data_IF_270757018802
#
_entry.id   IF_270757018802
#
_cell.length_a   1.000
_cell.length_b   1.000
_cell.length_c   1.000
_cell.angle_alpha   90.00
_cell.angle_beta   90.00
_cell.angle_gamma   90.00
#
_symmetry.space_group_name_H-M   'P 1'
#
loop_
_entity.id
_entity.type
_entity.pdbx_description
1 polymer ?
2 non-polymer ?
3 water ?
#
# COMPACT_ATOMS: atom_id res chain seq x y z
N UNK A 9 -3.19 22.95 18.62
CA UNK A 9 -2.09 22.82 19.63
C UNK A 9 -1.28 21.51 19.43
N UNK A 10 -1.98 20.40 19.23
CA UNK A 10 -1.33 19.08 19.03
C UNK A 10 -0.82 18.93 17.60
N UNK A 11 0.51 18.83 17.41
CA UNK A 11 1.20 18.67 16.12
C UNK A 11 0.52 17.74 15.11
N UNK A 12 0.15 16.55 15.56
CA UNK A 12 -0.51 15.56 14.71
C UNK A 12 -1.80 16.13 14.17
N UNK A 13 -2.40 17.02 14.94
CA UNK A 13 -3.67 17.62 14.55
C UNK A 13 -3.52 18.93 13.82
N UNK A 14 -2.31 19.27 13.40
CA UNK A 14 -2.11 20.51 12.65
C UNK A 14 -2.39 20.24 11.19
N UNK A 15 -3.08 21.16 10.51
CA UNK A 15 -3.41 21.02 9.09
C UNK A 15 -2.17 20.86 8.23
N UNK A 16 -2.37 20.38 7.01
CA UNK A 16 -1.26 20.16 6.12
C UNK A 16 -1.77 20.14 4.69
N UNK A 17 -1.09 20.88 3.81
CA UNK A 17 -1.47 20.94 2.41
C UNK A 17 -0.66 19.90 1.63
N UNK A 18 -1.36 19.02 0.90
CA UNK A 18 -0.72 17.99 0.12
C UNK A 18 -1.09 18.08 -1.36
N UNK A 19 -0.13 18.46 -2.18
CA UNK A 19 -0.43 18.57 -3.60
C UNK A 19 -1.46 19.65 -3.90
N UNK A 20 -2.68 19.48 -3.39
CA UNK A 20 -3.77 20.42 -3.59
C UNK A 20 -4.99 20.07 -2.72
N UNK A 21 -4.79 19.09 -1.83
CA UNK A 21 -5.83 18.63 -0.91
C UNK A 21 -5.62 19.24 0.49
N UNK A 22 -6.70 19.69 1.13
CA UNK A 22 -6.61 20.25 2.49
C UNK A 22 -6.90 19.19 3.53
N UNK A 23 -5.88 18.82 4.32
CA UNK A 23 -6.07 17.81 5.35
C UNK A 23 -6.24 18.52 6.72
N UNK A 24 -7.27 18.15 7.47
CA UNK A 24 -7.54 18.78 8.76
C UNK A 24 -6.57 18.41 9.88
N UNK A 25 -5.87 17.28 9.66
CA UNK A 25 -4.89 16.74 10.59
C UNK A 25 -3.95 15.80 9.84
N UNK A 26 -2.90 15.32 10.50
CA UNK A 26 -1.93 14.45 9.84
C UNK A 26 -2.02 12.96 10.16
N UNK A 27 -3.08 12.55 10.83
CA UNK A 27 -3.26 11.15 11.20
C UNK A 27 -3.91 10.44 10.01
N UNK A 28 -3.09 9.65 9.33
CA UNK A 28 -3.53 8.94 8.14
C UNK A 28 -3.93 7.48 8.39
N UNK A 29 -5.09 7.06 7.87
CA UNK A 29 -5.46 5.64 8.00
C UNK A 29 -4.57 4.86 6.99
N UNK A 30 -3.67 4.01 7.49
CA UNK A 30 -2.78 3.23 6.65
C UNK A 30 -3.55 2.17 5.84
N UNK A 31 -3.04 1.84 4.65
CA UNK A 31 -3.73 0.82 3.84
C UNK A 31 -3.70 -0.44 4.69
N UNK A 32 -4.82 -1.13 4.78
CA UNK A 32 -4.93 -2.32 5.60
C UNK A 32 -5.74 -3.47 4.94
N UNK A 33 -5.03 -4.48 4.43
CA UNK A 33 -5.66 -5.66 3.79
C UNK A 33 -6.46 -6.40 4.88
N UNK A 34 -7.78 -6.48 4.71
CA UNK A 34 -8.64 -7.13 5.71
C UNK A 34 -9.29 -8.44 5.23
N UNK A 35 -9.13 -8.78 3.96
CA UNK A 35 -9.66 -10.03 3.42
C UNK A 35 -11.14 -10.29 3.73
N UNK A 36 -11.99 -9.32 3.39
CA UNK A 36 -13.43 -9.46 3.62
C UNK A 36 -14.16 -8.96 2.38
N UNK A 37 -13.45 -8.94 1.26
CA UNK A 37 -14.01 -8.51 -0.01
C UNK A 37 -14.30 -9.82 -0.76
N UNK A 38 -15.33 -10.52 -0.29
CA UNK A 38 -15.74 -11.80 -0.85
C UNK A 38 -15.62 -11.89 -2.34
N UNK A 39 -14.86 -12.88 -2.80
CA UNK A 39 -14.67 -13.09 -4.23
C UNK A 39 -13.87 -12.03 -4.94
N UNK A 40 -13.25 -11.14 -4.15
CA UNK A 40 -12.45 -10.03 -4.66
C UNK A 40 -13.34 -8.84 -4.97
N UNK A 41 -14.58 -8.91 -4.49
CA UNK A 41 -15.51 -7.82 -4.69
C UNK A 41 -15.71 -7.09 -3.36
N UNK A 42 -15.55 -5.77 -3.36
CA UNK A 42 -15.72 -4.98 -2.13
C UNK A 42 -17.08 -5.26 -1.49
N UNK A 43 -17.16 -5.29 -0.17
CA UNK A 43 -18.44 -5.57 0.47
C UNK A 43 -19.06 -4.36 1.18
N UNK A 44 -20.36 -4.44 1.46
CA UNK A 44 -21.12 -3.40 2.13
C UNK A 44 -20.51 -2.98 3.43
N UNK A 45 -19.88 -3.92 4.12
CA UNK A 45 -19.26 -3.55 5.37
C UNK A 45 -18.20 -2.44 5.13
N UNK A 46 -17.30 -2.61 4.15
CA UNK A 46 -16.29 -1.57 3.86
C UNK A 46 -16.93 -0.17 3.92
N UNK A 47 -18.12 -0.02 3.31
CA UNK A 47 -18.84 1.26 3.33
C UNK A 47 -18.86 1.79 4.76
N UNK A 48 -19.28 0.96 5.70
CA UNK A 48 -19.31 1.34 7.12
C UNK A 48 -17.86 1.50 7.62
N UNK A 49 -17.07 0.45 7.47
CA UNK A 49 -15.68 0.44 7.88
C UNK A 49 -14.88 1.70 7.57
N UNK A 50 -14.75 2.08 6.29
CA UNK A 50 -14.00 3.28 5.92
C UNK A 50 -14.71 4.58 6.35
N UNK A 51 -16.05 4.54 6.34
CA UNK A 51 -16.85 5.69 6.74
C UNK A 51 -16.61 5.99 8.22
N UNK A 52 -16.51 4.94 9.01
CA UNK A 52 -16.28 5.10 10.44
C UNK A 52 -14.94 5.74 10.72
N UNK A 53 -13.99 5.54 9.81
CA UNK A 53 -12.64 6.09 10.00
C UNK A 53 -12.37 7.41 9.28
N UNK A 54 -13.40 7.96 8.67
CA UNK A 54 -13.30 9.23 7.95
C UNK A 54 -13.61 10.42 8.87
N UNK A 55 -12.89 11.52 8.67
CA UNK A 55 -13.07 12.78 9.41
C UNK A 55 -13.10 13.89 8.40
N UNK A 56 -13.74 15.02 8.73
CA UNK A 56 -13.79 16.15 7.79
C UNK A 56 -12.36 16.46 7.37
N UNK A 57 -12.00 16.11 6.14
CA UNK A 57 -10.65 16.39 5.69
C UNK A 57 -9.59 15.41 6.17
N UNK A 58 -9.98 14.16 6.44
CA UNK A 58 -9.02 13.16 6.88
C UNK A 58 -8.55 12.36 5.66
N UNK A 59 -7.27 11.98 5.65
CA UNK A 59 -6.70 11.21 4.54
C UNK A 59 -6.79 9.73 4.87
N UNK A 60 -7.36 8.94 3.95
CA UNK A 60 -7.52 7.49 4.12
C UNK A 60 -6.87 6.71 2.96
N UNK A 61 -6.19 5.61 3.28
CA UNK A 61 -5.57 4.78 2.28
C UNK A 61 -6.28 3.41 2.34
N UNK A 62 -6.80 2.94 1.20
CA UNK A 62 -7.48 1.64 1.20
C UNK A 62 -6.53 0.47 1.38
N UNK A 63 -7.10 -0.67 1.76
CA UNK A 63 -6.34 -1.90 1.85
C UNK A 63 -5.82 -2.13 0.41
N UNK A 64 -4.79 -2.95 0.23
CA UNK A 64 -4.30 -3.23 -1.12
C UNK A 64 -5.47 -3.84 -1.93
N UNK A 65 -5.55 -3.44 -3.20
CA UNK A 65 -6.61 -3.82 -4.14
C UNK A 65 -6.07 -4.26 -5.52
N UNK A 66 -6.21 -5.55 -5.82
CA UNK A 66 -5.71 -6.13 -7.07
C UNK A 66 -6.01 -5.40 -8.36
N UNK A 67 -5.04 -5.41 -9.26
CA UNK A 67 -5.17 -4.74 -10.53
C UNK A 67 -5.66 -5.71 -11.62
N UNK A 68 -5.47 -7.00 -11.39
CA UNK A 68 -5.89 -8.00 -12.36
C UNK A 68 -6.25 -9.35 -11.76
N UNK A 69 -6.53 -10.31 -12.63
CA UNK A 69 -6.91 -11.64 -12.19
C UNK A 69 -5.74 -12.47 -11.67
N UNK A 70 -4.52 -11.93 -11.79
CA UNK A 70 -3.31 -12.64 -11.32
C UNK A 70 -2.54 -11.86 -10.26
N UNK A 71 -3.08 -10.71 -9.86
CA UNK A 71 -2.47 -9.80 -8.88
C UNK A 71 -2.53 -10.31 -7.43
N UNK A 72 -3.47 -11.21 -7.16
CA UNK A 72 -3.67 -11.76 -5.82
C UNK A 72 -2.59 -12.74 -5.38
N UNK A 73 -2.43 -12.82 -4.06
CA UNK A 73 -1.50 -13.73 -3.40
C UNK A 73 -2.10 -14.24 -2.09
N UNK A 74 -3.42 -14.06 -1.95
CA UNK A 74 -4.25 -14.47 -0.78
C UNK A 74 -5.70 -14.66 -1.24
N UNK A 75 -6.66 -14.50 -0.33
CA UNK A 75 -8.04 -14.67 -0.70
C UNK A 75 -8.92 -13.51 -0.25
N UNK A 76 -9.94 -13.20 -1.03
CA UNK A 76 -10.89 -12.13 -0.75
C UNK A 76 -10.34 -10.71 -0.55
N UNK A 77 -9.22 -10.39 -1.20
CA UNK A 77 -8.70 -9.03 -1.12
C UNK A 77 -9.31 -8.44 -2.38
N UNK A 78 -9.88 -7.23 -2.27
CA UNK A 78 -10.51 -6.60 -3.43
C UNK A 78 -9.67 -6.31 -4.67
N UNK A 79 -10.30 -6.45 -5.83
CA UNK A 79 -9.61 -6.12 -7.05
C UNK A 79 -10.18 -4.79 -7.50
N UNK A 80 -9.53 -4.15 -8.46
CA UNK A 80 -10.05 -2.92 -9.01
C UNK A 80 -9.98 -3.18 -10.51
N UNK A 81 -10.21 -4.42 -10.94
CA UNK A 81 -10.13 -4.64 -12.40
C UNK A 81 -11.42 -4.99 -13.16
N UNK A 82 -12.49 -5.34 -12.47
CA UNK A 82 -13.74 -5.65 -13.18
C UNK A 82 -14.79 -4.59 -12.97
N UNK A 83 -15.57 -4.31 -14.01
CA UNK A 83 -16.61 -3.31 -13.92
C UNK A 83 -17.35 -3.54 -12.61
N UNK A 84 -17.61 -4.81 -12.26
CA UNK A 84 -18.31 -5.11 -11.02
C UNK A 84 -17.60 -4.52 -9.79
N UNK A 85 -16.33 -4.91 -9.56
CA UNK A 85 -15.58 -4.39 -8.42
C UNK A 85 -15.84 -2.89 -8.26
N UNK A 86 -15.75 -2.16 -9.37
CA UNK A 86 -15.99 -0.71 -9.38
C UNK A 86 -17.32 -0.29 -8.76
N UNK A 87 -18.41 -0.99 -9.07
CA UNK A 87 -19.71 -0.58 -8.50
C UNK A 87 -19.81 -0.90 -7.02
N UNK A 88 -19.16 -1.98 -6.61
CA UNK A 88 -19.11 -2.35 -5.21
C UNK A 88 -18.32 -1.23 -4.50
N UNK A 89 -17.25 -0.76 -5.14
CA UNK A 89 -16.45 0.29 -4.53
C UNK A 89 -17.16 1.64 -4.50
N UNK A 90 -17.69 2.06 -5.65
CA UNK A 90 -18.36 3.35 -5.75
C UNK A 90 -19.08 3.81 -4.48
N UNK A 91 -20.10 3.09 -4.02
CA UNK A 91 -20.74 3.60 -2.79
C UNK A 91 -19.85 3.73 -1.55
N UNK A 92 -18.77 2.95 -1.50
CA UNK A 92 -17.87 3.02 -0.35
C UNK A 92 -17.18 4.38 -0.40
N UNK A 93 -16.81 4.79 -1.61
CA UNK A 93 -16.15 6.06 -1.87
C UNK A 93 -17.08 7.24 -1.55
N UNK A 94 -18.35 7.11 -1.92
CA UNK A 94 -19.30 8.20 -1.65
C UNK A 94 -19.47 8.43 -0.17
N UNK A 95 -19.54 7.34 0.60
CA UNK A 95 -19.69 7.45 2.06
C UNK A 95 -18.45 8.11 2.69
N UNK A 96 -17.29 7.94 2.06
CA UNK A 96 -16.06 8.54 2.59
C UNK A 96 -16.07 10.02 2.23
N UNK A 97 -16.49 10.32 1.00
CA UNK A 97 -16.59 11.70 0.55
C UNK A 97 -17.72 12.47 1.21
N UNK A 98 -18.84 11.82 1.50
CA UNK A 98 -19.92 12.55 2.14
C UNK A 98 -19.51 12.94 3.56
N UNK A 99 -18.45 12.32 4.11
CA UNK A 99 -17.95 12.67 5.45
C UNK A 99 -16.68 13.52 5.36
N UNK A 100 -16.32 13.94 4.14
CA UNK A 100 -15.17 14.81 3.98
C UNK A 100 -13.76 14.25 3.83
N UNK A 101 -13.63 12.93 3.82
CA UNK A 101 -12.31 12.35 3.67
C UNK A 101 -11.73 12.43 2.27
N UNK A 102 -10.39 12.40 2.19
CA UNK A 102 -9.66 12.37 0.94
C UNK A 102 -9.33 10.89 0.99
N UNK A 103 -9.83 10.16 0.00
CA UNK A 103 -9.72 8.70 -0.03
C UNK A 103 -8.91 8.15 -1.21
N UNK A 104 -7.72 7.60 -0.93
CA UNK A 104 -6.87 6.98 -1.97
C UNK A 104 -6.94 5.47 -1.87
N UNK A 105 -6.91 4.81 -3.02
CA UNK A 105 -6.95 3.35 -3.04
C UNK A 105 -5.56 2.82 -3.34
N UNK A 106 -4.95 2.06 -2.42
CA UNK A 106 -3.62 1.52 -2.70
C UNK A 106 -3.77 0.49 -3.84
N UNK A 107 -2.80 0.42 -4.75
CA UNK A 107 -2.87 -0.54 -5.85
C UNK A 107 -1.66 -1.44 -5.88
N UNK A 108 -1.91 -2.74 -5.91
CA UNK A 108 -0.83 -3.73 -5.91
C UNK A 108 -1.00 -4.80 -6.98
N UNK A 109 -0.17 -5.82 -6.79
CA UNK A 109 -0.05 -7.08 -7.53
C UNK A 109 1.00 -7.78 -6.62
N UNK A 110 0.62 -8.91 -5.99
CA UNK A 110 1.54 -9.59 -5.07
C UNK A 110 2.85 -10.12 -5.66
N UNK A 111 2.85 -10.38 -6.96
CA UNK A 111 4.06 -10.91 -7.56
C UNK A 111 4.31 -12.31 -7.09
N UNK A 112 5.55 -12.63 -6.75
CA UNK A 112 5.86 -13.98 -6.31
C UNK A 112 5.24 -14.41 -4.98
N UNK A 113 4.47 -13.52 -4.33
CA UNK A 113 3.83 -13.82 -3.02
C UNK A 113 2.41 -14.32 -3.27
N UNK A 114 2.31 -15.54 -3.80
CA UNK A 114 1.03 -16.14 -4.14
C UNK A 114 1.18 -17.65 -4.32
N UNK A 115 0.15 -18.29 -4.86
CA UNK A 115 0.14 -19.74 -5.13
C UNK A 115 -0.75 -20.11 -6.31
N UNK A 116 -0.55 -21.31 -6.84
CA UNK A 116 -1.32 -21.78 -7.98
C UNK A 116 -2.82 -21.67 -7.74
N UNK A 117 -3.24 -22.01 -6.52
CA UNK A 117 -4.65 -21.95 -6.17
C UNK A 117 -5.24 -20.56 -6.33
N UNK A 118 -4.38 -19.55 -6.25
CA UNK A 118 -4.79 -18.17 -6.41
C UNK A 118 -4.88 -17.83 -7.89
N UNK A 119 -3.89 -18.27 -8.66
CA UNK A 119 -3.86 -18.00 -10.09
C UNK A 119 -4.85 -18.82 -10.91
N UNK A 120 -5.50 -18.19 -11.91
CA UNK A 120 -6.48 -18.79 -12.81
C UNK A 120 -5.86 -19.99 -13.55
N UNK A 121 -6.70 -20.94 -13.95
CA UNK A 121 -6.21 -22.13 -14.65
C UNK A 121 -5.07 -22.78 -13.85
N UNK A 122 -4.95 -22.41 -12.58
CA UNK A 122 -3.90 -22.94 -11.74
C UNK A 122 -2.50 -22.58 -12.18
N UNK A 123 -2.35 -21.54 -12.99
CA UNK A 123 -1.03 -21.14 -13.46
C UNK A 123 -0.12 -20.77 -12.30
N UNK A 124 1.17 -20.70 -12.58
CA UNK A 124 2.12 -20.35 -11.55
C UNK A 124 2.16 -18.84 -11.27
N UNK A 125 2.42 -18.45 -10.01
CA UNK A 125 2.49 -17.03 -9.68
C UNK A 125 3.62 -16.51 -10.55
N UNK A 126 3.60 -15.22 -10.85
CA UNK A 126 4.62 -14.59 -11.68
C UNK A 126 5.47 -13.66 -10.85
N UNK A 127 6.72 -13.45 -11.27
CA UNK A 127 7.66 -12.57 -10.58
C UNK A 127 8.76 -12.12 -11.53
N UNK A 128 9.69 -11.34 -11.01
CA UNK A 128 10.81 -10.86 -11.81
C UNK A 128 11.79 -12.03 -11.96
N UNK A 129 11.66 -13.02 -11.09
CA UNK A 129 12.54 -14.18 -11.14
C UNK A 129 11.82 -15.49 -10.83
N UNK A 130 12.56 -16.60 -10.90
CA UNK A 130 12.00 -17.89 -10.58
C UNK A 130 12.52 -18.30 -9.21
N UNK A 131 12.88 -17.31 -8.40
CA UNK A 131 13.40 -17.59 -7.06
C UNK A 131 12.28 -17.94 -6.08
N UNK A 132 12.30 -19.15 -5.52
CA UNK A 132 11.28 -19.60 -4.56
C UNK A 132 11.26 -18.78 -3.27
N UNK A 133 10.07 -18.60 -2.70
CA UNK A 133 9.87 -17.85 -1.46
C UNK A 133 9.52 -18.81 -0.32
N UNK A 134 10.25 -18.71 0.79
CA UNK A 134 10.06 -19.56 1.98
C UNK A 134 10.02 -21.04 1.67
N UNK A 135 11.12 -21.58 1.12
CA UNK A 135 11.20 -23.01 0.75
C UNK A 135 10.98 -24.00 1.90
N UNK A 136 11.27 -23.61 3.13
CA UNK A 136 11.08 -24.49 4.28
C UNK A 136 9.60 -24.80 4.54
N UNK A 137 8.71 -23.94 4.07
CA UNK A 137 7.27 -24.16 4.31
C UNK A 137 6.62 -25.10 3.26
N UNK A 138 6.52 -26.38 3.62
CA UNK A 138 5.91 -27.38 2.72
C UNK A 138 4.52 -27.78 3.17
N UNK A 139 3.74 -28.28 2.22
CA UNK A 139 2.37 -28.72 2.50
C UNK A 139 2.35 -29.96 3.38
N UNK A 140 1.49 -30.90 3.07
CA UNK A 140 1.36 -32.13 3.85
C UNK A 140 1.80 -33.38 3.10
N UNK A 141 2.96 -33.91 3.48
CA UNK A 141 3.49 -35.10 2.86
C UNK A 141 3.80 -34.93 1.39
N UNK A 142 3.92 -33.67 0.95
CA UNK A 142 4.21 -33.38 -0.45
C UNK A 142 5.57 -32.70 -0.55
N UNK A 143 5.80 -32.01 -1.66
CA UNK A 143 7.04 -31.29 -1.87
C UNK A 143 6.64 -29.91 -2.38
N UNK A 144 5.39 -29.82 -2.85
CA UNK A 144 4.86 -28.58 -3.38
C UNK A 144 4.81 -27.51 -2.30
N UNK A 145 5.74 -26.56 -2.39
CA UNK A 145 5.83 -25.47 -1.42
C UNK A 145 4.51 -24.77 -1.22
N UNK A 146 4.41 -24.01 -0.14
CA UNK A 146 3.19 -23.26 0.16
C UNK A 146 3.02 -22.23 -0.92
N UNK A 147 4.10 -21.50 -1.21
CA UNK A 147 4.10 -20.49 -2.25
C UNK A 147 4.65 -21.15 -3.49
N UNK A 148 3.74 -21.43 -4.42
CA UNK A 148 4.07 -22.07 -5.69
C UNK A 148 5.22 -21.30 -6.29
N UNK A 149 6.37 -21.96 -6.55
CA UNK A 149 7.53 -21.28 -7.14
C UNK A 149 7.16 -20.41 -8.35
N UNK A 150 7.68 -19.18 -8.39
CA UNK A 150 7.41 -18.21 -9.45
C UNK A 150 8.01 -18.42 -10.84
N UNK A 151 7.22 -18.05 -11.85
CA UNK A 151 7.65 -18.14 -13.23
C UNK A 151 8.35 -16.82 -13.57
N UNK A 152 9.60 -16.88 -14.00
CA UNK A 152 10.36 -15.70 -14.36
C UNK A 152 9.66 -15.04 -15.54
N UNK A 153 9.12 -13.85 -15.27
CA UNK A 153 8.39 -13.04 -16.24
C UNK A 153 9.06 -12.89 -17.61
N UNK A 154 8.35 -13.29 -18.66
CA UNK A 154 8.88 -13.14 -19.99
C UNK A 154 9.00 -11.63 -20.16
N UNK A 155 10.20 -11.16 -20.52
CA UNK A 155 10.44 -9.73 -20.68
C UNK A 155 9.45 -9.04 -21.65
N UNK A 156 8.67 -9.84 -22.36
CA UNK A 156 7.68 -9.28 -23.29
C UNK A 156 6.35 -8.98 -22.56
N UNK A 157 6.18 -9.57 -21.38
CA UNK A 157 4.96 -9.38 -20.59
C UNK A 157 5.11 -8.27 -19.55
N UNK A 158 6.31 -7.73 -19.42
CA UNK A 158 6.54 -6.70 -18.41
C UNK A 158 5.95 -5.33 -18.74
N UNK A 159 6.12 -4.84 -19.98
CA UNK A 159 5.54 -3.53 -20.29
C UNK A 159 4.02 -3.56 -20.12
N UNK A 160 3.43 -4.73 -20.36
CA UNK A 160 1.99 -4.89 -20.20
C UNK A 160 1.58 -4.81 -18.75
N UNK A 161 2.36 -5.41 -17.85
CA UNK A 161 2.05 -5.37 -16.43
C UNK A 161 2.10 -3.94 -15.95
N UNK A 162 3.05 -3.18 -16.50
CA UNK A 162 3.20 -1.78 -16.16
C UNK A 162 1.95 -1.06 -16.64
N UNK A 163 1.30 -1.61 -17.66
CA UNK A 163 0.07 -1.03 -18.18
C UNK A 163 -1.10 -1.43 -17.29
N UNK A 164 -0.95 -2.56 -16.58
CA UNK A 164 -1.98 -3.02 -15.67
C UNK A 164 -2.14 -2.00 -14.54
N UNK A 165 -1.02 -1.45 -14.09
CA UNK A 165 -1.09 -0.44 -13.04
C UNK A 165 -1.67 0.88 -13.54
N UNK A 166 -1.29 1.30 -14.74
CA UNK A 166 -1.83 2.55 -15.23
C UNK A 166 -3.33 2.42 -15.35
N UNK A 167 -3.80 1.27 -15.79
CA UNK A 167 -5.22 1.02 -15.96
C UNK A 167 -5.97 1.15 -14.64
N UNK A 168 -5.61 0.32 -13.68
CA UNK A 168 -6.22 0.36 -12.36
C UNK A 168 -6.27 1.79 -11.87
N UNK A 169 -5.25 2.59 -12.19
CA UNK A 169 -5.26 3.99 -11.76
C UNK A 169 -6.43 4.68 -12.43
N UNK A 170 -6.56 4.51 -13.74
CA UNK A 170 -7.67 5.12 -14.46
C UNK A 170 -8.99 4.65 -13.87
N UNK A 171 -9.08 3.37 -13.55
CA UNK A 171 -10.31 2.84 -12.98
C UNK A 171 -10.61 3.46 -11.63
N UNK A 172 -9.55 3.84 -10.91
CA UNK A 172 -9.72 4.46 -9.60
C UNK A 172 -10.37 5.81 -9.84
N UNK A 173 -9.94 6.48 -10.90
CA UNK A 173 -10.50 7.78 -11.24
C UNK A 173 -11.92 7.59 -11.74
N UNK A 174 -12.32 6.34 -11.99
CA UNK A 174 -13.68 6.03 -12.45
C UNK A 174 -14.60 5.76 -11.26
N UNK A 175 -14.08 5.09 -10.24
CA UNK A 175 -14.85 4.79 -9.05
C UNK A 175 -14.96 6.05 -8.17
N UNK A 176 -14.25 7.11 -8.57
CA UNK A 176 -14.30 8.37 -7.82
C UNK A 176 -13.23 8.63 -6.75
N UNK A 177 -12.23 7.76 -6.65
CA UNK A 177 -11.17 7.96 -5.67
C UNK A 177 -10.41 9.26 -5.99
N UNK A 178 -9.76 9.86 -5.00
CA UNK A 178 -8.99 11.08 -5.21
C UNK A 178 -7.63 10.78 -5.86
N UNK A 179 -7.29 9.50 -5.91
CA UNK A 179 -6.02 9.11 -6.50
C UNK A 179 -5.71 7.69 -6.04
N UNK A 180 -4.46 7.27 -6.28
CA UNK A 180 -4.02 5.93 -5.93
C UNK A 180 -2.65 5.86 -5.30
N UNK A 181 -2.41 4.86 -4.43
CA UNK A 181 -1.09 4.69 -3.83
C UNK A 181 -0.48 3.46 -4.49
N UNK A 182 0.65 3.63 -5.16
CA UNK A 182 1.32 2.50 -5.82
C UNK A 182 2.02 1.64 -4.77
N UNK A 183 1.63 0.38 -4.63
CA UNK A 183 2.27 -0.46 -3.62
C UNK A 183 3.68 -0.86 -4.04
N UNK A 184 4.67 -0.15 -3.53
CA UNK A 184 6.05 -0.48 -3.85
C UNK A 184 6.77 -1.12 -2.67
N UNK A 185 6.02 -1.64 -1.70
CA UNK A 185 6.68 -2.25 -0.54
C UNK A 185 6.27 -3.69 -0.26
N UNK A 186 6.69 -4.13 0.92
CA UNK A 186 6.35 -5.44 1.46
C UNK A 186 6.36 -6.66 0.52
N UNK A 187 7.55 -7.11 0.14
CA UNK A 187 7.68 -8.28 -0.72
C UNK A 187 6.69 -8.46 -1.88
N UNK A 188 5.91 -7.43 -2.21
CA UNK A 188 4.93 -7.54 -3.31
C UNK A 188 5.62 -7.45 -4.68
N UNK A 189 4.84 -7.51 -5.75
CA UNK A 189 5.42 -7.56 -7.09
C UNK A 189 6.41 -6.45 -7.45
N UNK A 190 6.15 -5.23 -7.00
CA UNK A 190 7.07 -4.13 -7.33
C UNK A 190 8.36 -4.16 -6.52
N UNK A 191 8.24 -4.51 -5.25
CA UNK A 191 9.38 -4.60 -4.37
C UNK A 191 10.33 -5.69 -4.88
N UNK A 192 9.77 -6.78 -5.40
CA UNK A 192 10.56 -7.89 -5.95
C UNK A 192 11.56 -7.44 -7.01
N UNK A 193 11.11 -6.62 -7.95
CA UNK A 193 11.99 -6.14 -9.00
C UNK A 193 13.11 -5.27 -8.41
N UNK A 194 12.79 -4.54 -7.35
CA UNK A 194 13.77 -3.66 -6.72
C UNK A 194 14.85 -4.35 -5.89
N UNK A 195 14.45 -5.39 -5.16
CA UNK A 195 15.36 -6.11 -4.28
C UNK A 195 16.31 -7.11 -4.92
N UNK A 196 17.59 -6.88 -4.70
CA UNK A 196 18.62 -7.73 -5.28
C UNK A 196 18.62 -9.18 -4.86
N UNK A 197 18.25 -9.46 -3.63
CA UNK A 197 18.23 -10.86 -3.20
C UNK A 197 17.12 -11.59 -3.95
N UNK A 198 16.21 -10.82 -4.54
CA UNK A 198 15.10 -11.43 -5.29
C UNK A 198 15.25 -11.25 -6.81
N UNK A 199 15.66 -10.05 -7.21
CA UNK A 199 15.83 -9.75 -8.62
C UNK A 199 17.24 -10.10 -9.14
N UNK A 200 17.35 -11.18 -9.89
CA UNK A 200 18.62 -11.62 -10.47
C UNK A 200 18.50 -11.67 -12.00
N UNK A 201 17.61 -10.86 -12.57
CA UNK A 201 17.43 -10.88 -14.01
C UNK A 201 18.72 -10.43 -14.71
N UNK A 202 18.94 -10.94 -15.91
CA UNK A 202 20.13 -10.57 -16.66
C UNK A 202 19.79 -9.81 -17.93
N UNK A 203 18.56 -9.29 -17.98
CA UNK A 203 18.10 -8.49 -19.11
C UNK A 203 17.96 -7.04 -18.64
N UNK A 204 17.11 -6.25 -19.29
CA UNK A 204 16.99 -4.84 -18.89
C UNK A 204 16.22 -4.53 -17.62
N UNK A 205 15.56 -5.53 -17.03
CA UNK A 205 14.80 -5.33 -15.80
C UNK A 205 15.50 -5.85 -14.54
N UNK A 206 16.78 -6.17 -14.67
CA UNK A 206 17.53 -6.66 -13.54
C UNK A 206 19.02 -6.65 -13.79
N UNK A 207 19.78 -6.99 -12.75
CA UNK A 207 21.23 -7.04 -12.88
C UNK A 207 21.96 -5.85 -12.30
N UNK A 208 21.21 -4.84 -11.85
CA UNK A 208 21.79 -3.65 -11.27
C UNK A 208 20.69 -2.77 -10.69
N UNK A 209 21.07 -1.86 -9.79
CA UNK A 209 20.10 -0.96 -9.18
C UNK A 209 19.30 -0.28 -10.28
N UNK A 210 19.99 0.13 -11.33
CA UNK A 210 19.35 0.80 -12.47
C UNK A 210 18.21 -0.07 -13.00
N UNK A 211 18.57 -1.18 -13.64
CA UNK A 211 17.57 -2.08 -14.22
C UNK A 211 16.52 -2.52 -13.19
N UNK A 212 16.91 -2.61 -11.93
CA UNK A 212 16.00 -3.03 -10.89
C UNK A 212 14.89 -2.03 -10.60
N UNK A 213 15.24 -0.74 -10.56
CA UNK A 213 14.23 0.28 -10.29
C UNK A 213 13.44 0.68 -11.53
N UNK A 214 13.86 0.18 -12.68
CA UNK A 214 13.16 0.47 -13.92
C UNK A 214 11.66 0.13 -13.78
N UNK A 215 11.36 -0.97 -13.12
CA UNK A 215 9.97 -1.37 -12.97
C UNK A 215 9.12 -0.31 -12.25
N UNK A 216 9.45 0.03 -10.98
CA UNK A 216 8.68 1.04 -10.25
C UNK A 216 8.75 2.42 -10.91
N UNK A 217 9.80 2.65 -11.68
CA UNK A 217 9.91 3.94 -12.35
C UNK A 217 8.90 4.04 -13.47
N UNK A 218 8.79 3.00 -14.27
CA UNK A 218 7.82 2.98 -15.35
C UNK A 218 6.41 3.10 -14.77
N UNK A 219 6.27 2.78 -13.49
CA UNK A 219 4.96 2.84 -12.85
C UNK A 219 4.70 4.26 -12.38
N UNK A 220 5.65 4.83 -11.65
CA UNK A 220 5.49 6.18 -11.19
C UNK A 220 5.39 7.08 -12.40
N UNK A 221 5.97 6.65 -13.52
CA UNK A 221 5.95 7.44 -14.75
C UNK A 221 4.60 7.35 -15.45
N UNK A 222 4.09 6.13 -15.58
CA UNK A 222 2.83 5.88 -16.25
C UNK A 222 1.57 6.34 -15.50
N UNK A 223 1.52 6.03 -14.21
CA UNK A 223 0.37 6.41 -13.39
C UNK A 223 0.26 7.93 -13.33
N UNK A 224 1.40 8.58 -13.14
CA UNK A 224 1.45 10.04 -13.07
C UNK A 224 0.82 10.73 -14.28
N UNK A 225 1.30 10.38 -15.47
CA UNK A 225 0.77 10.98 -16.69
C UNK A 225 -0.68 10.61 -16.85
N UNK A 226 -1.02 9.41 -16.42
CA UNK A 226 -2.39 8.92 -16.52
C UNK A 226 -3.39 9.76 -15.74
N UNK A 227 -3.25 9.82 -14.43
CA UNK A 227 -4.19 10.58 -13.60
C UNK A 227 -3.65 11.88 -13.03
N UNK A 228 -2.43 12.24 -13.39
CA UNK A 228 -1.83 13.46 -12.86
C UNK A 228 -0.80 13.10 -11.79
N UNK A 229 0.37 13.74 -11.78
CA UNK A 229 1.42 13.45 -10.79
C UNK A 229 1.04 13.79 -9.36
N UNK A 230 0.36 14.93 -9.20
CA UNK A 230 -0.07 15.43 -7.90
C UNK A 230 -1.22 14.64 -7.30
N UNK A 231 -1.53 13.49 -7.88
CA UNK A 231 -2.59 12.66 -7.34
C UNK A 231 -2.01 11.25 -7.17
N UNK A 232 -0.73 11.12 -7.50
CA UNK A 232 -0.09 9.81 -7.38
C UNK A 232 1.01 9.78 -6.35
N UNK A 233 0.95 8.76 -5.50
CA UNK A 233 1.97 8.54 -4.49
C UNK A 233 2.44 7.10 -4.61
N UNK A 234 3.44 6.72 -3.83
CA UNK A 234 3.94 5.35 -3.83
C UNK A 234 4.45 4.95 -2.44
N UNK A 235 4.25 3.67 -2.06
CA UNK A 235 4.72 3.18 -0.77
C UNK A 235 5.90 2.25 -1.01
N UNK A 236 6.97 2.49 -0.27
CA UNK A 236 8.19 1.71 -0.35
C UNK A 236 8.64 1.38 1.07
N UNK A 237 9.35 0.26 1.23
CA UNK A 237 9.89 -0.18 2.51
C UNK A 237 11.30 -0.66 2.21
N UNK A 238 12.26 0.28 2.08
CA UNK A 238 13.65 -0.09 1.78
C UNK A 238 14.44 -0.77 2.91
N UNK A 239 13.81 -0.87 4.09
CA UNK A 239 14.46 -1.48 5.24
C UNK A 239 13.89 -2.85 5.58
N UNK A 240 12.65 -3.08 5.18
CA UNK A 240 11.97 -4.34 5.48
C UNK A 240 12.45 -5.49 4.60
N UNK A 241 12.20 -6.70 5.07
CA UNK A 241 12.53 -7.93 4.34
C UNK A 241 11.34 -8.90 4.41
N UNK A 242 10.14 -8.36 4.62
CA UNK A 242 8.94 -9.19 4.68
C UNK A 242 8.91 -10.05 3.44
N UNK A 243 8.63 -11.35 3.63
CA UNK A 243 8.60 -12.30 2.51
C UNK A 243 9.94 -12.33 1.79
N UNK A 244 11.00 -12.53 2.57
CA UNK A 244 12.37 -12.61 2.07
C UNK A 244 12.64 -11.56 0.99
N UNK A 245 12.36 -10.30 1.34
CA UNK A 245 12.52 -9.17 0.43
C UNK A 245 13.67 -8.24 0.78
N UNK A 246 14.68 -8.77 1.46
CA UNK A 246 15.81 -7.92 1.83
C UNK A 246 16.62 -7.49 0.63
N UNK A 247 17.31 -6.35 0.75
CA UNK A 247 18.16 -5.82 -0.31
C UNK A 247 19.57 -5.82 0.25
N UNK A 248 20.57 -6.03 -0.59
CA UNK A 248 21.96 -6.05 -0.15
C UNK A 248 22.43 -4.69 0.35
N UNK A 249 21.76 -3.64 -0.08
CA UNK A 249 22.14 -2.29 0.31
C UNK A 249 20.86 -1.48 0.42
N UNK A 250 20.10 -1.73 1.49
CA UNK A 250 18.83 -1.06 1.77
C UNK A 250 18.93 0.41 2.17
N UNK A 251 19.82 0.73 3.12
CA UNK A 251 19.97 2.11 3.55
C UNK A 251 20.04 3.07 2.38
N UNK A 252 20.72 2.63 1.34
CA UNK A 252 20.89 3.43 0.13
C UNK A 252 19.61 3.62 -0.66
N UNK A 253 18.70 2.65 -0.59
CA UNK A 253 17.48 2.77 -1.35
C UNK A 253 16.69 3.96 -0.86
N UNK A 254 16.52 4.05 0.46
CA UNK A 254 15.76 5.14 1.04
C UNK A 254 16.10 6.49 0.43
N UNK A 255 17.39 6.80 0.43
CA UNK A 255 17.85 8.06 -0.09
C UNK A 255 17.62 8.12 -1.58
N UNK A 256 18.28 7.21 -2.30
CA UNK A 256 18.17 7.14 -3.75
C UNK A 256 16.73 7.36 -4.14
N UNK A 257 15.86 6.53 -3.60
CA UNK A 257 14.45 6.62 -3.88
C UNK A 257 13.92 8.00 -3.59
N UNK A 258 14.18 8.49 -2.38
CA UNK A 258 13.73 9.83 -2.01
C UNK A 258 14.05 10.84 -3.11
N UNK A 259 15.21 10.69 -3.76
CA UNK A 259 15.65 11.60 -4.82
C UNK A 259 15.11 11.22 -6.19
N UNK A 260 15.16 9.93 -6.49
CA UNK A 260 14.68 9.40 -7.74
C UNK A 260 13.23 9.80 -8.00
N UNK A 261 12.46 10.04 -6.94
CA UNK A 261 11.05 10.43 -7.08
C UNK A 261 10.85 11.90 -7.37
N UNK A 262 11.76 12.75 -6.91
CA UNK A 262 11.66 14.18 -7.18
C UNK A 262 11.60 14.37 -8.67
N UNK A 263 12.52 13.69 -9.34
CA UNK A 263 12.66 13.72 -10.80
C UNK A 263 11.31 13.61 -11.48
N UNK A 264 10.51 12.64 -11.03
CA UNK A 264 9.19 12.39 -11.59
C UNK A 264 8.17 13.32 -10.94
N UNK A 265 8.64 14.03 -9.92
CA UNK A 265 7.77 14.95 -9.22
C UNK A 265 6.35 14.45 -9.04
N UNK A 266 6.10 13.78 -7.91
CA UNK A 266 4.75 13.28 -7.60
C UNK A 266 4.25 13.79 -6.25
N UNK A 267 3.00 13.44 -5.96
CA UNK A 267 2.33 13.88 -4.74
C UNK A 267 3.04 13.58 -3.42
N UNK A 268 3.34 12.31 -3.13
CA UNK A 268 3.98 11.96 -1.87
C UNK A 268 4.81 10.70 -1.87
N UNK A 269 5.61 10.55 -0.83
CA UNK A 269 6.43 9.37 -0.65
C UNK A 269 6.00 8.87 0.72
N UNK A 270 5.59 7.61 0.76
CA UNK A 270 5.09 6.96 1.94
C UNK A 270 6.06 5.81 2.24
N UNK A 271 6.79 5.90 3.35
CA UNK A 271 7.78 4.89 3.68
C UNK A 271 7.61 4.28 5.07
N UNK A 272 7.89 2.99 5.15
CA UNK A 272 7.77 2.26 6.39
C UNK A 272 9.10 2.34 7.15
N UNK A 273 9.00 2.58 8.45
CA UNK A 273 10.19 2.70 9.29
C UNK A 273 10.97 1.38 9.36
N UNK A 274 12.27 1.48 9.59
CA UNK A 274 13.12 0.28 9.71
C UNK A 274 12.90 -0.39 11.06
N UNK A 275 13.77 -1.32 11.40
CA UNK A 275 13.69 -2.04 12.67
C UNK A 275 14.12 -1.15 13.83
N UNK A 276 13.50 0.02 13.94
CA UNK A 276 13.84 0.98 14.98
C UNK A 276 12.85 2.14 15.00
N UNK A 287 19.64 8.66 8.73
CA UNK A 287 20.13 7.47 8.04
C UNK A 287 18.97 6.63 7.52
N UNK A 288 17.90 6.55 8.32
CA UNK A 288 16.71 5.78 7.98
C UNK A 288 15.70 6.60 7.18
N UNK A 289 14.80 7.30 7.87
CA UNK A 289 13.79 8.13 7.21
C UNK A 289 14.01 9.65 7.35
N UNK A 290 14.97 10.08 8.16
CA UNK A 290 15.20 11.51 8.28
C UNK A 290 15.74 12.11 6.99
N UNK A 291 16.89 11.60 6.52
CA UNK A 291 17.43 12.14 5.27
C UNK A 291 16.49 11.87 4.10
N UNK A 292 15.45 11.08 4.34
CA UNK A 292 14.46 10.73 3.32
C UNK A 292 13.41 11.81 3.10
N UNK A 293 12.84 12.31 4.19
CA UNK A 293 11.84 13.35 4.06
C UNK A 293 12.58 14.62 3.64
N UNK A 294 13.86 14.71 4.03
CA UNK A 294 14.72 15.83 3.70
C UNK A 294 14.94 15.87 2.19
N UNK A 295 15.22 14.71 1.63
CA UNK A 295 15.45 14.58 0.21
C UNK A 295 14.20 14.81 -0.64
N UNK A 296 13.09 14.15 -0.28
CA UNK A 296 11.83 14.29 -1.05
C UNK A 296 11.29 15.71 -0.94
N UNK A 297 11.00 16.28 -2.10
CA UNK A 297 10.49 17.64 -2.19
C UNK A 297 9.00 17.73 -1.86
N UNK A 298 8.27 16.63 -2.11
CA UNK A 298 6.85 16.64 -1.84
C UNK A 298 6.48 16.14 -0.46
N UNK A 299 5.20 15.82 -0.29
CA UNK A 299 4.73 15.34 0.99
C UNK A 299 5.41 14.05 1.40
N UNK A 300 5.60 13.88 2.69
CA UNK A 300 6.24 12.69 3.21
C UNK A 300 5.36 12.15 4.32
N UNK A 301 5.05 10.87 4.24
CA UNK A 301 4.20 10.23 5.20
C UNK A 301 5.00 9.16 5.96
N UNK A 302 4.87 9.18 7.27
CA UNK A 302 5.57 8.18 8.09
C UNK A 302 4.60 7.17 8.69
N UNK A 303 5.05 5.92 8.76
CA UNK A 303 4.24 4.83 9.33
C UNK A 303 5.17 3.78 9.87
N UNK A 304 4.72 3.04 10.87
CA UNK A 304 5.59 2.01 11.41
C UNK A 304 6.23 2.42 12.71
N UNK A 305 5.54 2.16 13.82
CA UNK A 305 6.02 2.48 15.16
C UNK A 305 5.33 3.62 15.88
N UNK A 306 4.63 4.48 15.14
CA UNK A 306 3.99 5.63 15.78
C UNK A 306 2.88 5.44 16.78
N UNK A 307 2.76 6.44 17.65
CA UNK A 307 1.77 6.51 18.71
C UNK A 307 1.38 7.98 18.87
N UNK A 308 1.39 8.47 20.10
CA UNK A 308 1.07 9.87 20.33
C UNK A 308 2.37 10.64 20.03
N UNK A 309 3.19 10.83 21.06
CA UNK A 309 4.46 11.54 20.93
C UNK A 309 5.25 11.12 19.70
N UNK A 310 5.36 9.81 19.50
CA UNK A 310 6.08 9.26 18.36
C UNK A 310 5.71 10.13 17.15
N UNK A 311 4.41 10.18 16.84
CA UNK A 311 3.97 10.97 15.70
C UNK A 311 4.06 12.47 15.93
N UNK A 312 3.58 12.93 17.08
CA UNK A 312 3.65 14.34 17.42
C UNK A 312 5.10 14.80 17.19
N UNK A 313 6.04 14.12 17.85
CA UNK A 313 7.45 14.48 17.72
C UNK A 313 7.88 14.57 16.27
N UNK A 314 7.51 13.56 15.49
CA UNK A 314 7.87 13.52 14.09
C UNK A 314 7.24 14.70 13.35
N UNK A 315 6.05 15.12 13.77
CA UNK A 315 5.41 16.23 13.10
C UNK A 315 6.02 17.57 13.53
N UNK A 316 5.89 17.90 14.80
CA UNK A 316 6.42 19.14 15.35
C UNK A 316 7.89 19.35 15.01
N UNK A 317 8.72 18.32 15.19
CA UNK A 317 10.15 18.49 14.87
C UNK A 317 10.43 18.40 13.37
N UNK A 318 9.37 18.48 12.57
CA UNK A 318 9.49 18.44 11.12
C UNK A 318 10.03 17.13 10.52
N UNK A 319 9.95 16.07 11.31
CA UNK A 319 10.43 14.75 10.90
C UNK A 319 9.52 14.14 9.83
N UNK A 320 8.24 14.41 9.92
CA UNK A 320 7.32 13.89 8.92
C UNK A 320 6.25 14.94 8.62
N UNK A 321 5.51 14.75 7.54
CA UNK A 321 4.43 15.68 7.20
C UNK A 321 3.14 15.06 7.68
N UNK A 322 3.03 13.75 7.48
CA UNK A 322 1.86 13.03 7.93
C UNK A 322 2.31 11.79 8.66
N UNK A 323 1.39 11.18 9.39
CA UNK A 323 1.68 9.95 10.12
C UNK A 323 0.51 8.98 9.83
N UNK A 324 0.84 7.82 9.24
CA UNK A 324 -0.12 6.77 8.92
C UNK A 324 -0.02 5.71 10.01
N UNK A 325 -1.16 5.41 10.62
CA UNK A 325 -1.26 4.43 11.68
C UNK A 325 -1.94 3.22 11.11
N UNK A 326 -1.49 2.06 11.54
CA UNK A 326 -2.05 0.83 11.02
C UNK A 326 -2.93 0.16 12.06
N UNK A 327 -2.35 -0.69 12.89
CA UNK A 327 -3.13 -1.43 13.86
C UNK A 327 -3.90 -0.61 14.88
N UNK A 328 -3.40 0.57 15.21
CA UNK A 328 -4.07 1.45 16.15
C UNK A 328 -5.28 2.13 15.54
N UNK A 329 -5.27 2.32 14.22
CA UNK A 329 -6.41 2.98 13.55
C UNK A 329 -7.43 1.90 13.20
N UNK A 330 -6.95 0.68 13.02
CA UNK A 330 -7.80 -0.46 12.68
C UNK A 330 -8.79 -0.66 13.83
N UNK A 331 -8.27 -0.59 15.05
CA UNK A 331 -9.05 -0.79 16.27
C UNK A 331 -9.66 0.46 16.92
N UNK A 332 -9.66 1.59 16.20
CA UNK A 332 -10.22 2.83 16.74
C UNK A 332 -10.76 3.71 15.62
N UNK A 333 -12.03 3.55 15.24
CA UNK A 333 -12.56 4.38 14.17
C UNK A 333 -12.29 5.88 14.38
N UNK A 334 -12.31 6.32 15.63
CA UNK A 334 -12.06 7.71 15.98
C UNK A 334 -10.68 7.91 16.62
N UNK A 335 -9.63 7.79 15.80
CA UNK A 335 -8.28 7.96 16.30
C UNK A 335 -7.84 9.44 16.23
N UNK A 336 -8.05 10.14 15.09
CA UNK A 336 -7.66 11.54 14.95
C UNK A 336 -8.14 12.47 16.08
N UNK A 337 -9.36 12.23 16.55
CA UNK A 337 -9.97 13.02 17.62
C UNK A 337 -9.28 12.73 18.95
N UNK A 338 -8.99 11.46 19.17
CA UNK A 338 -8.33 11.03 20.39
C UNK A 338 -6.99 11.77 20.46
N UNK A 339 -6.18 11.60 19.43
CA UNK A 339 -4.88 12.26 19.35
C UNK A 339 -5.05 13.77 19.48
N UNK A 340 -6.29 14.22 19.57
CA UNK A 340 -6.56 15.64 19.72
C UNK A 340 -7.18 15.91 21.08
N UNK A 341 -8.04 14.96 21.50
CA UNK A 341 -8.76 15.03 22.77
C UNK A 341 -8.18 14.02 23.75
N UNK A 342 -6.96 14.28 24.20
CA UNK A 342 -6.22 13.43 25.12
C UNK A 342 -7.06 12.29 25.67
N UNK A 343 -7.00 11.16 24.97
CA UNK A 343 -7.74 9.96 25.35
C UNK A 343 -6.98 8.69 24.96
N UNK A 344 -7.02 7.68 25.85
CA UNK A 344 -6.32 6.43 25.56
C UNK A 344 -6.96 5.72 24.36
N UNK A 345 -6.49 4.51 24.09
CA UNK A 345 -6.98 3.73 22.95
C UNK A 345 -7.40 2.30 23.29
N UNK A 346 -8.30 1.76 22.47
CA UNK A 346 -8.77 0.38 22.63
C UNK A 346 -7.70 -0.56 22.09
N UNK A 347 -7.80 -1.84 22.42
CA UNK A 347 -6.82 -2.81 21.93
C UNK A 347 -7.24 -3.36 20.57
N UNK A 348 -6.28 -3.71 19.73
CA UNK A 348 -6.60 -4.27 18.41
C UNK A 348 -6.70 -5.78 18.57
N UNK A 349 -7.63 -6.39 17.85
CA UNK A 349 -7.86 -7.83 17.92
C UNK A 349 -7.20 -8.62 16.80
N UNK A 350 -5.90 -8.89 16.95
CA UNK A 350 -5.13 -9.64 15.96
C UNK A 350 -5.87 -10.80 15.32
N UNK A 351 -6.41 -11.72 16.13
CA UNK A 351 -7.13 -12.88 15.57
C UNK A 351 -8.26 -12.54 14.59
N UNK A 352 -8.70 -11.29 14.54
CA UNK A 352 -9.76 -10.95 13.59
C UNK A 352 -9.40 -9.93 12.51
N UNK A 353 -8.14 -9.51 12.47
CA UNK A 353 -7.72 -8.59 11.42
C UNK A 353 -7.99 -9.25 10.05
N UNK A 354 -7.62 -10.53 9.95
CA UNK A 354 -7.74 -11.26 8.68
C UNK A 354 -8.88 -12.25 8.51
N UNK A 355 -9.78 -12.31 9.49
CA UNK A 355 -10.93 -13.21 9.41
C UNK A 355 -11.96 -12.59 8.46
N UNK A 356 -13.03 -13.33 8.15
CA UNK A 356 -14.00 -12.79 7.19
C UNK A 356 -15.40 -12.39 7.67
N UNK A 357 -15.58 -12.08 8.95
CA UNK A 357 -16.92 -11.68 9.39
C UNK A 357 -17.12 -10.25 8.91
N UNK A 358 -18.35 -9.90 8.47
CA UNK A 358 -18.64 -8.54 7.99
C UNK A 358 -18.51 -7.47 9.06
N UNK A 359 -18.73 -7.88 10.31
CA UNK A 359 -18.69 -6.98 11.45
C UNK A 359 -17.60 -7.25 12.49
N UNK A 360 -17.65 -8.45 13.07
CA UNK A 360 -16.72 -8.84 14.13
C UNK A 360 -15.24 -8.60 13.83
N UNK A 361 -14.64 -7.72 14.62
CA UNK A 361 -13.24 -7.39 14.44
C UNK A 361 -13.03 -6.54 13.19
N UNK A 362 -14.11 -5.97 12.66
CA UNK A 362 -13.99 -5.14 11.47
C UNK A 362 -14.65 -3.77 11.67
N UNK A 363 -15.85 -3.77 12.24
CA UNK A 363 -16.59 -2.54 12.48
C UNK A 363 -17.14 -2.39 13.89
N UNK A 364 -16.88 -3.36 14.78
CA UNK A 364 -17.38 -3.30 16.16
C UNK A 364 -16.44 -2.59 17.15
N UNK A 365 -15.30 -2.11 16.66
CA UNK A 365 -14.38 -1.34 17.50
C UNK A 365 -15.18 -0.07 17.77
N UNK A 366 -15.40 0.27 19.04
CA UNK A 366 -16.17 1.43 19.48
C UNK A 366 -15.55 2.83 19.47
N UNK A 367 -16.39 3.84 19.27
CA UNK A 367 -15.93 5.23 19.29
C UNK A 367 -15.84 5.63 20.77
N UNK A 368 -15.10 6.69 21.08
CA UNK A 368 -14.97 7.17 22.46
C UNK A 368 -16.36 7.31 23.08
N UNK A 369 -16.99 8.47 22.86
CA UNK A 369 -18.34 8.75 23.34
C UNK A 369 -19.06 9.77 22.45
X LIG B 1 0.48 -2.10 4.34
X LIG B 1 0.28 -1.89 3.02
X LIG B 1 1.06 -1.18 2.43
X LIG B 1 -0.74 -2.44 2.32
X LIG B 1 -1.66 -3.27 2.91
X LIG B 1 -2.58 -3.75 2.27
X LIG B 1 -1.50 -3.56 4.34
X LIG B 1 -2.35 -4.33 5.02
X LIG B 1 -2.22 -4.57 6.36
X LIG B 1 -3.16 -5.39 7.06
X LIG B 1 -3.04 -5.60 8.42
X LIG B 1 -4.06 -6.46 9.15
X LIG B 1 -1.96 -5.02 9.16
X LIG B 1 -1.82 -5.26 10.64
X LIG B 1 -1.04 -4.22 8.50
X LIG B 1 -1.15 -3.96 7.08
X LIG B 1 -0.21 -3.12 6.40
X LIG B 1 -0.35 -2.89 5.04
X LIG B 1 0.79 -2.56 7.23
X LIG B 1 0.22 -1.22 7.78
X LIG B 1 0.08 -0.29 6.63
X LIG B 1 1.28 -0.98 8.94
X LIG B 1 1.04 -2.07 9.90
X LIG B 1 1.13 0.17 9.89
X LIG B 1 1.36 1.46 9.23
X LIG B 1 2.17 -0.16 10.97
X LIG B 1 1.90 0.63 12.07
X LIG B 1 2.84 0.03 13.20
X LIG B 1 4.21 -0.50 12.95
X LIG B 1 2.67 0.59 14.68
X LIG B 1 3.54 1.46 13.01
#
# INVERSE_FOLDING_TARGET
>A
MENGEAKQSVPLLTPYKMGRFNLSHRVVLAPLTRQRSYGNVPQPHAAIYYSQRTTPGGFLITEATGVSDTAQGYQDTPGIWTKEHVEAWKPIVDAVHAKGGIFFCQIWHVGRVSNSGFQPNGKAPISCSDKPLMPQIRSNGIDEALFTPPRRLGIEEIPGIVNDFRLAARNAMEAGFDGVEIHGANGYLIDQFMKDTVNDRTDEYGGSLQNRCKFPLEIVDAVAKEIGPDRVGIRLSPFADYMESGDTNPGALGLYMAESLNKYGILYCHVIEARMKTMGEVHACPHTLMPMRKAFKGTFISAGGFTREDGNEAVSKGRTDLVAYGRWFLANPDLPKRFQVDAPLNKYDRPTFYTSDPVVGYTDYPFLESTA
>B hetero
1 FMN N1 C2 O2 N3 C4 O4 C4A N5 C5A C6 C7 C7M C8 C8M C9 C9A N10 C10 C1' C2' O2' C3' O3' C4' O4' C5' O5' P O1P O2P O3P
#
